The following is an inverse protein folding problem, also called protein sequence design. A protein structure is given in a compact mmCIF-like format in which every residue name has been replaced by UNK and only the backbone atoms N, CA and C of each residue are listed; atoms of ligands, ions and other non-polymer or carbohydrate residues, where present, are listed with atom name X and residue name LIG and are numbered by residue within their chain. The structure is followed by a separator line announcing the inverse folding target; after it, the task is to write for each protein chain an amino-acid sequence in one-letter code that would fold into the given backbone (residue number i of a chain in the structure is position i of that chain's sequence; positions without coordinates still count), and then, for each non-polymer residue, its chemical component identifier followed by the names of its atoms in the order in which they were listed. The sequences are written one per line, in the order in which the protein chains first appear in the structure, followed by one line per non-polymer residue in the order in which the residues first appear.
data_IF_217515067583
#
_entry.id   IF_217515067583
#
_cell.length_a   1.000
_cell.length_b   1.000
_cell.length_c   1.000
_cell.angle_alpha   90.00
_cell.angle_beta   90.00
_cell.angle_gamma   90.00
#
_symmetry.space_group_name_H-M   'P 1'
#
loop_
_entity.id
_entity.type
_entity.pdbx_description
1 polymer ?
#
# COMPACT_ATOMS: atom_id res chain seq x y z
N UNK A 1 -12.28 5.02 9.66
CA UNK A 1 -11.70 4.66 8.12
C UNK A 1 -13.23 4.86 7.86
N UNK A 2 -13.81 4.74 6.79
CA UNK A 2 -14.65 5.05 5.91
C UNK A 2 -15.09 3.59 5.22
N UNK A 3 -16.06 2.87 5.62
CA UNK A 3 -16.22 1.68 5.14
C UNK A 3 -15.96 1.06 3.81
N UNK A 4 -16.05 2.03 2.76
CA UNK A 4 -15.38 1.89 1.54
C UNK A 4 -13.91 1.55 1.22
N UNK A 5 -13.63 2.64 1.92
CA UNK A 5 -12.09 2.35 1.81
C UNK A 5 -11.16 0.83 2.14
N UNK A 6 -11.98 0.34 3.62
CA UNK A 6 -11.58 -0.57 4.37
C UNK A 6 -11.90 -2.10 3.36
N UNK A 7 -13.65 -1.41 2.80
CA UNK A 7 -13.42 -2.47 1.63
C UNK A 7 -12.17 -2.79 0.57
N UNK A 8 -11.95 -1.40 -0.21
CA UNK A 8 -10.75 -1.44 -1.06
C UNK A 8 -9.38 -1.94 -0.57
N UNK A 9 -9.17 -1.89 0.60
CA UNK A 9 -7.88 -2.12 0.98
C UNK A 9 -8.14 -4.01 1.16
N UNK A 10 -9.21 -4.64 1.80
CA UNK A 10 -9.32 -5.93 1.94
C UNK A 10 -9.21 -6.34 0.36
N UNK A 11 -9.66 -5.86 -0.60
CA UNK A 11 -9.47 -6.79 -1.59
C UNK A 11 -8.45 -6.27 -2.42
N UNK A 12 -7.38 -4.96 -2.09
CA UNK A 12 -5.79 -5.53 -2.48
C UNK A 12 -5.13 -5.61 -1.62
N UNK A 13 -5.54 -5.98 -0.66
CA UNK A 13 -4.37 -6.87 0.26
C UNK A 13 -4.48 -8.10 -0.39
N UNK A 14 -5.74 -8.82 -0.39
CA UNK A 14 -6.13 -10.17 -0.85
C UNK A 14 -5.80 -10.36 -2.47
N UNK A 15 -5.21 -9.43 -3.72
CA UNK A 15 -4.74 -9.43 -4.88
C UNK A 15 -3.26 -9.22 -4.64
N UNK A 16 -2.89 -8.29 -3.90
CA UNK A 16 -1.63 -8.63 -3.47
C UNK A 16 -1.06 -10.09 -2.83
N UNK A 17 -1.37 -10.48 -1.97
CA UNK A 17 -1.18 -12.27 -1.39
C UNK A 17 -1.06 -13.05 -2.53
N UNK A 18 -1.80 -12.95 -3.72
CA UNK A 18 -2.32 -13.89 -4.95
C UNK A 18 -0.95 -13.58 -5.66
N UNK A 19 -0.25 -12.60 -5.39
CA UNK A 19 0.45 -11.73 -6.56
C UNK A 19 1.59 -12.10 -5.94
N UNK A 20 1.66 -11.64 -5.10
CA UNK A 20 3.19 -11.87 -4.15
C UNK A 20 3.99 -12.85 -3.58
N UNK A 21 2.60 -13.57 -3.04
CA UNK A 21 2.63 -15.07 -2.23
C UNK A 21 3.29 -14.88 -0.77
N UNK A 22 4.63 -15.58 -0.73
CA UNK A 22 5.56 -15.56 0.30
C UNK A 22 5.98 -14.75 0.52
N UNK A 23 6.80 -13.69 -0.86
CA UNK A 23 7.52 -12.38 -0.98
C UNK A 23 6.74 -11.23 -0.10
N UNK A 24 5.45 -11.36 -0.29
CA UNK A 24 4.73 -9.97 0.79
C UNK A 24 5.08 -10.44 1.94
N UNK A 25 5.77 -9.47 2.61
CA UNK A 25 5.98 -9.29 3.92
C UNK A 25 4.81 -8.33 4.96
N UNK A 26 4.30 -7.09 4.88
CA UNK A 26 3.60 -6.81 4.90
C UNK A 26 2.39 -5.63 3.98
N UNK A 27 1.47 -4.70 4.83
CA UNK A 27 0.70 -3.62 3.48
C UNK A 27 0.56 -2.52 4.59
N UNK A 28 1.07 -1.77 4.74
CA UNK A 28 0.28 -0.53 5.34
C UNK A 28 -0.07 1.06 4.62
N UNK A 29 -1.37 1.11 5.25
CA UNK A 29 -1.97 2.47 4.73
C UNK A 29 -1.18 3.22 5.49
N UNK A 30 -1.10 4.18 4.74
CA UNK A 30 -0.81 5.68 5.32
C UNK A 30 -0.95 6.93 5.00
N UNK A 31 -0.44 7.73 5.43
CA UNK A 31 -1.15 9.30 4.76
C UNK A 31 -2.31 9.81 5.22
N UNK A 32 -3.04 10.64 4.50
CA UNK A 32 -4.12 11.51 5.00
C UNK A 32 -4.92 9.94 5.38
N UNK A 33 -5.83 8.94 4.78
CA UNK A 33 -6.65 8.28 5.34
C UNK A 33 -6.12 7.49 6.78
N UNK A 34 -5.09 7.42 6.69
CA UNK A 34 -4.44 6.54 7.86
C UNK A 34 -4.33 7.44 9.33
N UNK A 35 -4.27 9.00 9.15
CA UNK A 35 -4.43 9.93 10.14
C UNK A 35 -6.14 10.84 10.15
N UNK A 36 -6.65 9.73 9.73
CA UNK A 36 -8.24 10.19 9.68
C UNK A 36 -8.55 11.29 8.93
N UNK A 37 -7.88 11.79 8.25
CA UNK A 37 -7.86 13.26 7.37
C UNK A 37 -8.66 12.87 5.94
N UNK A 38 -8.58 11.73 5.64
CA UNK A 38 -8.86 11.72 4.24
C UNK A 38 -10.01 11.60 3.38
N UNK A 39 -10.21 12.13 2.36
CA UNK A 39 -11.77 12.58 2.23
C UNK A 39 -11.75 12.17 0.57
N UNK A 40 -12.50 11.61 -0.09
CA UNK A 40 -13.22 11.24 -1.33
C UNK A 40 -14.03 12.22 -1.82
N UNK A 41 -13.53 12.35 -2.61
CA UNK A 41 -12.46 12.24 -4.12
C UNK A 41 -11.15 12.40 -4.12
N UNK A 42 -11.25 13.55 -3.68
CA UNK A 42 -9.39 14.33 -3.52
C UNK A 42 -8.45 13.58 -2.50
N UNK A 43 -8.66 12.89 -1.73
CA UNK A 43 -7.55 12.16 -1.43
C UNK A 43 -7.20 10.77 -1.70
N UNK A 44 -5.53 10.56 -1.93
CA UNK A 44 -4.90 9.38 -2.20
C UNK A 44 -5.40 8.17 -1.40
N UNK A 45 -5.52 7.23 -1.53
CA UNK A 45 -5.40 6.55 -1.00
C UNK A 45 -3.69 5.25 -1.11
N UNK A 46 -2.72 5.99 -0.29
CA UNK A 46 -1.11 5.55 0.38
C UNK A 46 -1.06 4.22 0.37
N UNK A 47 -0.71 3.59 0.15
CA UNK A 47 0.12 2.07 0.86
C UNK A 47 1.62 1.94 0.27
N UNK A 48 1.90 0.95 1.04
CA UNK A 48 3.71 1.11 1.48
C UNK A 48 3.12 -1.16 1.49
N UNK A 49 3.78 -1.06 0.22
CA UNK A 49 4.04 -2.73 0.59
C UNK A 49 5.06 -3.28 0.70
N UNK A 50 5.77 -4.01 1.82
CA UNK A 50 6.70 -4.60 2.39
C UNK A 50 6.90 -5.91 1.79
N UNK A 51 7.90 -6.33 1.48
CA UNK A 51 8.72 -7.51 0.38
C UNK A 51 10.01 -7.95 0.99
N UNK A 52 9.90 -9.17 1.49
CA UNK A 52 11.34 -10.27 1.64
C UNK A 52 12.04 -9.70 0.37
N UNK A 53 13.08 -10.13 0.99
CA UNK A 53 14.89 -9.80 0.23
C UNK A 53 14.84 -8.78 -0.67
N UNK A 54 15.27 -9.26 -1.69
CA UNK A 54 16.02 -7.83 -2.91
C UNK A 54 14.60 -7.91 -4.26
N UNK A 55 14.80 -6.74 -4.59
CA UNK A 55 13.47 -6.81 -5.48
C UNK A 55 13.79 -5.60 -7.20
N UNK A 56 14.02 -5.92 -7.94
CA UNK A 56 13.80 -4.52 -9.15
C UNK A 56 12.17 -4.18 -9.11
N UNK A 57 12.11 -2.60 -8.38
CA UNK A 57 11.22 -1.99 -8.30
C UNK A 57 9.95 -2.22 -9.39
N UNK A 58 10.22 -1.54 -10.67
CA UNK A 58 9.53 -1.79 -11.76
C UNK A 58 9.04 -2.99 -11.97
N UNK A 59 9.72 -3.59 -11.95
CA UNK A 59 9.18 -5.17 -11.56
C UNK A 59 8.10 -5.83 -10.48
N UNK A 60 7.90 -5.47 -9.56
CA UNK A 60 7.09 -5.92 -8.61
C UNK A 60 6.15 -4.75 -8.83
N UNK A 61 6.14 -3.84 -9.49
CA UNK A 61 5.25 -2.69 -9.60
C UNK A 61 4.50 -3.17 -11.15
N UNK A 62 5.22 -4.08 -11.99
CA UNK A 62 3.86 -4.37 -12.85
C UNK A 62 3.39 -5.11 -12.78
N UNK A 63 3.90 -6.00 -11.40
CA UNK A 63 3.11 -7.06 -11.72
C UNK A 63 1.58 -6.72 -10.61
N UNK A 64 1.15 -5.53 -10.37
CA UNK A 64 0.41 -5.66 -9.49
C UNK A 64 -0.86 -4.12 -9.86
N UNK A 65 -0.08 -4.06 -11.11
CA UNK A 65 -0.61 -2.98 -11.78
C UNK A 65 -1.92 -2.90 -12.37
N UNK A 66 -2.20 -3.49 -13.04
CA UNK A 66 -3.49 -4.12 -13.08
C UNK A 66 -4.71 -4.60 -12.37
N UNK A 67 -4.55 -4.66 -11.22
CA UNK A 67 -5.40 -4.88 -10.12
C UNK A 67 -5.43 -3.54 -9.70
N UNK A 68 -4.43 -2.60 -8.93
CA UNK A 68 -4.66 -1.22 -9.03
C UNK A 68 -5.43 -0.66 -9.61
N UNK A 69 -4.79 -0.75 -10.76
CA UNK A 69 -6.22 0.12 -11.88
C UNK A 69 -7.54 -0.60 -11.73
N UNK A 70 -7.72 -1.86 -11.88
CA UNK A 70 -9.17 -1.97 -11.46
C UNK A 70 -9.57 -1.77 -10.34
N UNK A 71 -9.36 -1.78 -9.41
CA UNK A 71 -9.92 -1.11 -8.46
C UNK A 71 -9.96 0.28 -8.31
N UNK A 72 -8.88 1.28 -8.74
CA UNK A 72 -8.98 2.52 -8.86
C UNK A 72 -10.46 2.93 -9.50
N UNK A 73 -10.50 2.02 -11.02
CA UNK A 73 -11.71 2.26 -11.95
C UNK A 73 -12.82 2.35 -10.98
N UNK A 74 -12.59 1.09 -10.03
CA UNK A 74 -14.18 -0.09 -9.62
C UNK A 74 -14.70 1.41 -9.01
N UNK A 75 -13.98 1.81 -8.05
CA UNK A 75 -14.10 2.15 -6.57
C UNK A 75 -13.97 3.95 -7.41
N UNK A 76 -13.44 4.49 -8.40
CA UNK A 76 -13.34 6.05 -8.38
C UNK A 76 -12.26 6.48 -7.47
N UNK A 77 -11.50 6.10 -7.17
CA UNK A 77 -10.24 6.72 -6.34
C UNK A 77 -9.05 6.46 -6.75
N UNK A 78 -7.78 7.08 -6.64
CA UNK A 78 -6.07 6.49 -6.73
C UNK A 78 -5.92 6.12 -5.52
N UNK A 79 -4.98 4.93 -6.20
CA UNK A 79 -4.08 4.08 -4.87
C UNK A 79 -2.82 4.20 -5.28
N UNK A 80 -2.09 4.90 -4.45
CA UNK A 80 -0.71 5.30 -4.82
C UNK A 80 0.04 3.89 -3.82
N UNK A 81 0.86 3.39 -4.41
CA UNK A 81 1.49 2.37 -3.71
C UNK A 81 3.55 2.45 -3.54
N UNK A 82 4.01 2.66 -2.88
CA UNK A 82 5.68 2.30 -2.33
C UNK A 82 5.58 0.61 -2.18
N UNK A 83 6.95 0.56 -2.62
CA UNK A 83 7.41 -0.71 -2.21
C UNK A 83 9.03 -0.57 -1.70
N UNK A 84 8.93 -1.54 -0.39
CA UNK A 84 9.71 -1.37 0.11
C UNK A 84 10.46 -2.63 0.79
N UNK A 85 11.63 -2.67 0.72
CA UNK A 85 12.18 -3.96 1.59
C UNK A 85 12.15 -4.03 2.68
N UNK A 86 12.15 -5.34 3.32
CA UNK A 86 12.21 -5.62 5.10
C UNK A 86 12.69 -4.65 5.66
N UNK A 87 13.93 -4.74 5.12
CA UNK A 87 15.15 -4.12 5.89
C UNK A 87 14.97 -2.96 5.60
N UNK A 88 15.00 -2.30 4.35
CA UNK A 88 14.48 -0.33 4.38
C UNK A 88 13.32 -0.07 5.05
N UNK A 89 12.10 -1.03 5.33
CA UNK A 89 11.13 -0.63 6.11
C UNK A 89 11.64 -0.47 7.20
N UNK A 90 12.43 -1.65 7.97
CA UNK A 90 12.55 -1.35 9.38
C UNK A 90 13.57 -0.43 9.94
N UNK A 91 14.87 -0.53 8.77
CA UNK A 91 15.88 0.56 8.75
C UNK A 91 15.99 2.08 9.11
N UNK A 92 15.14 2.43 7.80
CA UNK A 92 15.35 3.61 6.68
C UNK A 92 15.17 4.79 8.01
N UNK A 93 16.08 5.53 7.76
CA UNK A 93 15.97 7.18 8.94
C UNK A 93 15.21 8.11 7.38
N UNK A 94 14.99 8.04 6.74
CA UNK A 94 14.24 8.76 5.76
C UNK A 94 12.71 9.04 6.22
N UNK A 95 12.44 10.29 6.23
CA UNK A 95 11.46 10.64 6.52
C UNK A 95 9.72 9.78 6.40
N UNK A 96 9.33 9.16 5.11
CA UNK A 96 8.54 8.66 4.89
C UNK A 96 8.82 7.35 5.30
N UNK A 97 9.41 6.45 5.86
CA UNK A 97 10.02 5.07 6.33
C UNK A 97 9.33 5.71 7.64
N UNK A 98 10.22 6.58 8.90
CA UNK A 98 9.81 6.76 9.70
C UNK A 98 8.19 7.02 10.17
N UNK A 99 7.57 8.07 9.38
CA UNK A 99 5.98 8.27 9.42
C UNK A 99 5.24 7.10 9.02
N UNK A 100 5.37 6.01 8.44
CA UNK A 100 4.45 4.93 8.06
C UNK A 100 4.82 3.65 9.07
N UNK A 101 6.01 3.91 9.80
CA UNK A 101 5.94 2.93 11.20
C UNK A 101 5.66 3.79 12.20
N UNK A 102 5.09 4.97 12.19
CA UNK A 102 5.04 6.10 13.99
C UNK A 102 3.67 5.55 13.47
N UNK A 103 2.93 6.09 12.05
CA UNK A 103 1.55 6.42 11.71
C UNK A 103 0.62 5.43 10.74
N UNK A 104 1.59 4.29 9.85
CA UNK A 104 0.67 3.65 9.19
C UNK A 104 -0.12 2.43 10.06
N UNK A 105 -1.11 2.11 9.40
CA UNK A 105 -2.42 1.50 9.70
C UNK A 105 -1.90 -0.37 9.17
N UNK A 106 -1.80 -1.45 9.54
CA UNK A 106 -1.60 -2.64 8.51
C UNK A 106 -3.23 -3.09 8.00
N UNK A 107 -2.77 -3.67 7.07
CA UNK A 107 -3.87 -3.90 6.17
C UNK A 107 -3.96 -5.35 6.23
#
# INVERSE_FOLDING_TARGET
MPRNIRKILRELKKGLVKIYGDQLKAVYLFGSFARGEGRLPDSDIDVMIVLKGEFNHREVSERSSELVASLSLENEVVISRKFASESVYASSKMPLYINVRKEGVAV
#
